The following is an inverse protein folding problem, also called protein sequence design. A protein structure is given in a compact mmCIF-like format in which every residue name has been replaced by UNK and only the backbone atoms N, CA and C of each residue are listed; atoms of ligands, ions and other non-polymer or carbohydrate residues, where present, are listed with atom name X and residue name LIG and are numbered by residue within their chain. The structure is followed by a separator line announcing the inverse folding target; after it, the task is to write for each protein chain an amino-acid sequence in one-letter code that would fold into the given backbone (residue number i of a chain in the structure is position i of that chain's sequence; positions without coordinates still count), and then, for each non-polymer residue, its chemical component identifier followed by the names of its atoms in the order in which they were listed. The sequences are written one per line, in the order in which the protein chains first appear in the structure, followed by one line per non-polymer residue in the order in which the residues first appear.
data_IF_354485216510
#
_entry.id   IF_354485216510
#
_cell.length_a   1.000
_cell.length_b   1.000
_cell.length_c   1.000
_cell.angle_alpha   90.00
_cell.angle_beta   90.00
_cell.angle_gamma   90.00
#
_symmetry.space_group_name_H-M   'P 1'
#
loop_
_entity.id
_entity.type
_entity.pdbx_description
1 polymer ?
#
# COMPACT_ATOMS: atom_id res chain seq x y z
N UNK A 1 6.87 13.99 -37.41
CA UNK A 1 6.85 14.79 -36.10
C UNK A 1 6.15 13.57 -34.92
N UNK A 2 7.58 13.34 -34.45
CA UNK A 2 7.75 12.66 -33.12
C UNK A 2 7.67 13.38 -31.68
N UNK A 3 6.75 13.70 -31.00
CA UNK A 3 6.30 14.38 -30.15
C UNK A 3 6.34 12.83 -29.48
N UNK A 4 8.06 13.00 -28.72
CA UNK A 4 8.12 12.11 -27.70
C UNK A 4 7.68 12.39 -26.29
N UNK A 5 6.52 12.41 -26.26
CA UNK A 5 5.86 12.42 -24.64
C UNK A 5 7.01 11.92 -23.21
N UNK A 6 8.00 12.60 -23.33
CA UNK A 6 8.32 11.99 -21.64
C UNK A 6 7.44 12.53 -20.50
N UNK A 7 6.53 11.83 -20.18
CA UNK A 7 5.80 11.40 -18.87
C UNK A 7 6.94 11.32 -17.95
N UNK A 8 7.81 12.50 -17.61
CA UNK A 8 7.98 12.18 -16.40
C UNK A 8 7.14 12.34 -15.00
N UNK A 9 7.32 10.58 -14.71
CA UNK A 9 6.57 10.23 -13.68
C UNK A 9 7.09 11.46 -12.71
N UNK A 10 6.43 12.23 -12.11
CA UNK A 10 6.54 13.40 -11.39
C UNK A 10 6.83 12.69 -9.96
N UNK A 11 7.36 11.83 -9.15
CA UNK A 11 7.36 11.53 -7.98
C UNK A 11 6.58 13.08 -6.87
N UNK A 12 5.75 12.50 -6.23
CA UNK A 12 4.79 13.08 -5.27
C UNK A 12 5.32 13.96 -4.16
N UNK A 13 5.43 15.00 -3.58
CA UNK A 13 6.22 15.46 -2.39
C UNK A 13 5.62 14.36 -1.51
N UNK A 14 6.01 14.40 -0.48
CA UNK A 14 5.52 14.23 0.72
C UNK A 14 3.94 14.56 1.64
N UNK A 15 3.32 16.31 1.18
CA UNK A 15 2.57 16.46 1.11
C UNK A 15 1.55 15.48 0.61
N UNK A 16 1.77 15.52 -1.21
CA UNK A 16 0.90 15.13 -1.97
C UNK A 16 0.65 13.08 -1.39
N UNK A 17 1.79 12.88 -1.38
CA UNK A 17 1.30 11.59 -0.60
C UNK A 17 0.99 11.24 0.59
N UNK A 18 0.66 11.70 2.01
CA UNK A 18 0.12 11.82 2.64
C UNK A 18 -1.16 12.24 2.28
N UNK A 19 -1.91 12.76 1.21
CA UNK A 19 -3.61 13.50 1.01
C UNK A 19 -3.64 12.36 0.32
N UNK A 20 -3.20 11.62 -0.31
CA UNK A 20 -3.90 10.26 -1.77
C UNK A 20 -3.77 8.98 0.09
N UNK A 21 -2.91 9.09 0.78
CA UNK A 21 -3.61 7.72 1.98
C UNK A 21 -4.82 7.45 2.03
N UNK A 22 -4.95 6.31 2.08
CA UNK A 22 -5.70 5.73 2.55
C UNK A 22 -6.42 5.96 3.95
N UNK A 23 -7.54 5.79 4.78
CA UNK A 23 -7.98 5.93 5.94
C UNK A 23 -8.33 4.28 6.49
N UNK A 24 -8.28 3.91 7.11
CA UNK A 24 -8.90 2.55 8.18
C UNK A 24 -9.37 3.08 9.42
N UNK A 25 -10.54 3.41 9.89
CA UNK A 25 -10.79 3.97 11.08
C UNK A 25 -10.92 3.04 12.09
N UNK A 26 -10.46 1.39 12.39
CA UNK A 26 -10.38 1.02 13.13
C UNK A 26 -9.38 -0.32 13.27
N UNK A 27 -8.40 0.23 11.71
CA UNK A 27 -7.48 -0.74 11.69
C UNK A 27 -6.19 -0.07 12.88
N UNK A 28 -6.17 0.47 13.13
CA UNK A 28 -5.40 0.83 14.33
C UNK A 28 -5.45 0.66 16.01
N UNK A 29 -6.78 0.07 16.24
CA UNK A 29 -6.85 -0.77 17.18
C UNK A 29 -5.88 -2.51 17.02
N UNK A 30 -5.05 -2.94 17.61
CA UNK A 30 -4.51 -4.24 17.70
C UNK A 30 -5.24 -5.14 18.01
N UNK A 31 -6.49 -5.22 18.18
CA UNK A 31 -7.36 -6.21 18.04
C UNK A 31 -8.33 -6.18 16.92
N UNK A 32 -8.08 -5.53 15.80
CA UNK A 32 -8.82 -6.19 14.46
C UNK A 32 -7.94 -5.69 13.87
N UNK A 33 -6.83 -4.89 13.64
CA UNK A 33 -5.55 -5.80 12.49
C UNK A 33 -5.50 -6.98 12.40
N UNK A 34 -5.12 -7.90 13.07
CA UNK A 34 -5.31 -9.63 12.92
C UNK A 34 -6.35 -10.04 11.82
N UNK A 35 -7.20 -9.18 12.23
CA UNK A 35 -8.73 -9.92 11.50
C UNK A 35 -8.70 -9.85 9.95
N UNK A 36 -7.58 -9.43 9.40
CA UNK A 36 -7.30 -8.93 7.87
C UNK A 36 -6.97 -9.80 7.45
N UNK A 37 -7.15 -10.96 6.31
CA UNK A 37 -6.74 -11.67 5.52
C UNK A 37 -6.67 -11.52 4.07
N UNK A 38 -7.18 -10.46 3.58
CA UNK A 38 -7.18 -9.93 2.02
C UNK A 38 -6.91 -8.57 1.93
N UNK A 39 -6.44 -7.57 1.21
CA UNK A 39 -6.69 -6.26 0.60
C UNK A 39 -6.42 -6.04 -0.94
N UNK A 40 -6.88 -5.05 -0.80
CA UNK A 40 -6.38 -4.57 -1.89
C UNK A 40 -5.51 -3.40 -2.18
N UNK A 41 -4.05 -3.34 -3.04
CA UNK A 41 -3.38 -2.44 -2.68
C UNK A 41 -3.23 -1.52 -3.78
N UNK A 42 -2.93 -0.04 -3.24
CA UNK A 42 -2.85 0.75 -4.26
C UNK A 42 -1.41 0.98 -5.37
N UNK A 43 -1.74 0.41 -6.14
CA UNK A 43 -0.47 0.44 -7.18
C UNK A 43 -0.27 1.57 -7.15
N UNK A 44 -0.94 2.52 -7.82
CA UNK A 44 -0.49 3.90 -8.38
C UNK A 44 0.15 4.65 -7.39
N UNK A 45 -0.49 4.87 -5.88
CA UNK A 45 0.23 5.20 -4.64
C UNK A 45 1.35 4.91 -4.45
N UNK A 46 2.04 3.39 -4.60
CA UNK A 46 2.98 2.59 -5.02
C UNK A 46 4.27 3.36 -5.67
N UNK A 47 3.82 3.36 -7.00
CA UNK A 47 4.43 4.16 -8.14
C UNK A 47 4.53 5.50 -8.18
N UNK A 48 3.29 6.48 -7.34
CA UNK A 48 3.86 8.09 -7.32
C UNK A 48 4.66 8.10 -5.88
N UNK A 49 5.16 6.72 -5.26
CA UNK A 49 5.91 7.11 -4.05
C UNK A 49 7.40 6.63 -4.46
N UNK A 50 7.57 6.13 -5.74
CA UNK A 50 8.91 5.34 -6.40
C UNK A 50 9.11 4.11 -5.90
N UNK A 51 8.35 3.87 -5.70
CA UNK A 51 8.50 2.33 -4.75
C UNK A 51 8.67 1.09 -6.56
N UNK A 52 9.10 -0.14 -6.44
CA UNK A 52 8.86 -0.96 -7.17
C UNK A 52 7.70 -1.60 -7.04
N UNK A 53 7.12 -1.54 -7.82
CA UNK A 53 5.79 -2.69 -7.94
C UNK A 53 6.24 -4.07 -8.25
N UNK A 54 5.84 -5.20 -7.93
CA UNK A 54 5.93 -6.25 -9.09
C UNK A 54 5.14 -6.90 -9.48
N UNK A 55 5.24 -7.07 -11.06
CA UNK A 55 4.47 -7.70 -11.96
C UNK A 55 3.09 -7.99 -11.46
N UNK A 56 3.32 -8.90 -10.55
CA UNK A 56 1.90 -9.78 -9.91
C UNK A 56 1.32 -8.44 -9.61
N UNK A 57 1.16 -7.53 -9.08
CA UNK A 57 0.78 -6.55 -8.64
C UNK A 57 -0.17 -5.88 -10.34
N UNK A 58 0.75 -5.64 -11.56
CA UNK A 58 -0.11 -4.99 -12.43
C UNK A 58 -1.28 -6.01 -12.95
N UNK A 59 -0.99 -7.78 -12.71
CA UNK A 59 -2.06 -8.09 -13.02
C UNK A 59 -3.17 -8.25 -12.09
N UNK A 60 -3.03 -8.44 -10.28
CA UNK A 60 -4.18 -8.91 -9.61
C UNK A 60 -3.42 -7.93 -8.89
N UNK A 61 -4.57 -6.44 -8.13
CA UNK A 61 -4.11 -5.88 -7.41
C UNK A 61 -5.06 -6.27 -5.38
N UNK A 62 -5.43 -7.48 -6.03
CA UNK A 62 -5.80 -8.14 -4.55
C UNK A 62 -5.13 -9.31 -4.12
N UNK A 63 -4.45 -8.74 -2.62
CA UNK A 63 -3.32 -9.86 -2.18
C UNK A 63 -3.72 -10.43 -0.80
N UNK A 64 -3.46 -11.35 -0.49
CA UNK A 64 -2.96 -11.53 0.79
C UNK A 64 -2.36 -10.96 1.66
N UNK A 65 -3.22 -10.66 2.84
CA UNK A 65 -2.25 -9.92 4.04
C UNK A 65 -2.25 -11.01 5.16
N UNK A 66 -1.61 -10.72 6.06
CA UNK A 66 -1.04 -10.96 7.24
C UNK A 66 -0.65 -9.69 8.12
N UNK A 67 -1.44 -9.48 9.16
CA UNK A 67 -0.71 -8.44 10.46
C UNK A 67 0.76 -8.62 10.68
N UNK A 68 2.04 -7.85 10.53
CA UNK A 68 2.98 -7.87 10.94
C UNK A 68 3.34 -7.11 12.13
N UNK A 69 3.24 -6.32 12.37
CA UNK A 69 3.60 -5.06 13.80
C UNK A 69 2.24 -3.71 13.29
N UNK A 70 2.84 -3.10 14.30
CA UNK A 70 2.52 -1.36 14.37
C UNK A 70 3.20 -0.80 14.77
N UNK A 71 3.90 -0.12 13.36
CA UNK A 71 4.62 0.74 14.34
C UNK A 71 4.56 2.52 13.79
N UNK A 72 5.70 3.30 13.95
CA UNK A 72 5.43 4.54 13.42
C UNK A 72 5.65 5.14 11.83
N UNK A 73 4.29 5.27 10.98
CA UNK A 73 4.47 6.03 10.04
C UNK A 73 5.14 7.51 9.53
N UNK A 74 6.47 7.31 8.98
CA UNK A 74 7.22 8.57 9.02
C UNK A 74 6.68 9.51 8.31
N UNK A 75 5.60 9.37 6.92
CA UNK A 75 4.84 10.29 6.31
C UNK A 75 3.63 11.02 6.96
N UNK A 76 3.08 9.87 7.93
CA UNK A 76 1.66 10.21 8.46
C UNK A 76 2.10 11.01 10.04
N UNK A 77 3.57 10.68 10.25
CA UNK A 77 3.72 10.67 11.80
C UNK A 77 2.95 9.80 12.81
N UNK A 78 2.21 9.27 12.62
CA UNK A 78 1.09 8.19 13.23
C UNK A 78 1.37 6.68 13.75
N UNK A 79 1.09 5.91 14.69
CA UNK A 79 1.50 4.80 14.62
C UNK A 79 0.67 4.12 13.73
N UNK A 80 1.00 3.27 12.99
CA UNK A 80 -0.14 2.52 11.55
C UNK A 80 0.30 1.34 11.85
N UNK A 81 -0.44 0.04 11.48
CA UNK A 81 -0.76 -1.15 11.33
C UNK A 81 0.19 -1.42 9.91
N UNK A 82 0.75 -2.51 9.99
CA UNK A 82 1.92 -3.13 8.86
C UNK A 82 1.28 -4.29 8.54
N UNK A 83 1.05 -4.53 7.30
CA UNK A 83 1.07 -6.05 6.62
C UNK A 83 1.53 -6.70 5.69
N UNK A 84 2.57 -7.87 6.13
CA UNK A 84 2.68 -8.66 4.98
C UNK A 84 1.93 -9.10 3.85
N UNK A 85 2.13 -8.99 2.74
CA UNK A 85 1.67 -8.84 1.85
C UNK A 85 1.78 -9.76 0.77
N UNK A 86 0.96 -10.81 0.32
CA UNK A 86 1.31 -12.20 -0.64
C UNK A 86 0.39 -11.86 -1.72
N UNK A 87 0.70 -12.59 -3.48
CA UNK A 87 0.25 -12.95 -4.24
C UNK A 87 -0.45 -13.59 -4.48
N UNK A 88 -1.72 -13.85 -5.36
CA UNK A 88 -2.60 -15.56 -5.60
C UNK A 88 -1.72 -16.25 -5.36
N UNK A 89 -0.76 -16.05 -5.75
CA UNK A 89 0.14 -17.55 -5.81
C UNK A 89 0.85 -17.93 -4.51
N UNK A 90 0.03 -17.05 -3.21
CA UNK A 90 1.00 -17.00 -1.95
C UNK A 90 2.21 -16.49 -1.90
N UNK A 91 3.08 -16.47 -2.76
CA UNK A 91 4.72 -15.36 -3.02
C UNK A 91 4.19 -14.03 -1.87
N UNK A 92 5.23 -13.87 -1.53
CA UNK A 92 5.63 -12.69 -0.58
C UNK A 92 6.08 -11.84 -1.90
N UNK A 93 5.19 -10.56 -1.57
CA UNK A 93 5.74 -9.36 -2.07
C UNK A 93 6.26 -7.79 -1.80
N UNK A 94 6.01 -7.80 -0.48
CA UNK A 94 6.45 -7.34 0.26
C UNK A 94 5.70 -6.70 1.82
N UNK A 95 6.27 -5.39 2.37
CA UNK A 95 5.64 -5.22 4.09
C UNK A 95 5.11 -3.98 3.63
N UNK A 96 3.43 -3.80 4.06
CA UNK A 96 2.84 -2.33 3.61
C UNK A 96 2.32 -1.80 4.89
N UNK A 97 2.26 -0.24 5.05
CA UNK A 97 1.61 0.42 5.69
C UNK A 97 0.12 0.28 5.36
N UNK A 98 -1.21 0.08 6.42
CA UNK A 98 -2.70 -0.09 6.11
C UNK A 98 -3.42 1.07 5.01
N UNK A 99 -2.33 2.72 4.60
CA UNK A 99 -2.94 3.12 4.54
C UNK A 99 -2.03 2.73 2.64
N UNK A 100 -1.43 1.75 2.43
CA UNK A 100 -1.05 1.54 1.44
C UNK A 100 -2.50 0.79 0.81
N UNK A 101 -3.25 0.67 1.30
CA UNK A 101 -4.17 -0.53 1.02
C UNK A 101 -5.93 0.21 0.43
N UNK A 102 -6.23 -0.13 -0.53
CA UNK A 102 -7.55 0.41 -1.17
C UNK A 102 -8.34 0.11 0.12
N UNK A 103 -8.63 -0.70 0.31
CA UNK A 103 -9.34 -1.61 1.38
C UNK A 103 -8.74 -3.13 1.58
N UNK A 104 -9.45 -3.24 3.25
CA UNK A 104 -8.94 -4.18 3.73
C UNK A 104 -9.92 -5.16 3.96
N UNK A 105 -10.18 -6.77 3.89
CA UNK A 105 -10.94 -7.54 4.46
C UNK A 105 -10.62 -8.59 5.40
N UNK A 106 -12.01 -9.07 5.75
CA UNK A 106 -12.01 -9.82 7.27
C UNK A 106 -12.26 -11.21 6.11
#
# INVERSE_FOLDING_TARGET
MNVSETIGTRVLTTKELVSRFHSHEDVHLSTVAPQFNTGVIDVELLKSAGLYVPDSLLECHVVGVKYAATTRNMLSGKPEAVFDARDSFGKYIGTYFANCFVSLKR
#
